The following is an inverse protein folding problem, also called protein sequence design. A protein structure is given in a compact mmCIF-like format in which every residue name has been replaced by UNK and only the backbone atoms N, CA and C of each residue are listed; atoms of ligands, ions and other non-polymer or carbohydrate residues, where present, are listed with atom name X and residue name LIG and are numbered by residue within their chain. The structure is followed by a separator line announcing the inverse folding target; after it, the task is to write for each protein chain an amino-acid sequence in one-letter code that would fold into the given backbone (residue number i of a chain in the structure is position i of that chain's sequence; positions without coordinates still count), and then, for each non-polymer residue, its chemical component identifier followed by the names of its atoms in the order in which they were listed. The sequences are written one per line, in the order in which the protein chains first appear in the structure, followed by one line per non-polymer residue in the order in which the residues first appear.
data_IF_625883997028
#
_entry.id   IF_625883997028
#
_cell.length_a   1.000
_cell.length_b   1.000
_cell.length_c   1.000
_cell.angle_alpha   90.00
_cell.angle_beta   90.00
_cell.angle_gamma   90.00
#
_symmetry.space_group_name_H-M   'P 1'
#
loop_
_entity.id
_entity.type
_entity.pdbx_description
1 polymer ?
#
# COMPACT_ATOMS: atom_id res chain seq x y z
N UNK A 1 -19.54 28.76 34.43
CA UNK A 1 -20.22 27.79 33.15
C UNK A 1 -19.64 28.11 31.76
N UNK A 2 -19.19 27.09 30.92
CA UNK A 2 -18.17 27.21 29.61
C UNK A 2 -19.47 27.36 29.21
N UNK A 3 -19.92 28.49 27.93
CA UNK A 3 -20.97 28.38 27.16
C UNK A 3 -20.38 27.68 26.39
N UNK A 4 -21.49 26.65 25.95
CA UNK A 4 -21.93 25.43 24.82
C UNK A 4 -20.94 25.73 23.48
N UNK A 5 -21.20 26.93 23.31
CA UNK A 5 -20.52 27.27 21.81
C UNK A 5 -18.80 27.19 22.06
N UNK A 6 -18.37 27.90 22.93
CA UNK A 6 -17.09 27.75 23.41
C UNK A 6 -16.55 26.29 23.56
N UNK A 7 -16.71 25.41 24.04
CA UNK A 7 -16.87 24.25 24.19
C UNK A 7 -16.75 23.65 22.77
N UNK A 8 -17.61 23.53 22.03
CA UNK A 8 -17.83 22.65 20.90
C UNK A 8 -16.24 23.43 19.44
N UNK A 9 -15.66 24.43 19.89
CA UNK A 9 -14.99 25.22 19.17
C UNK A 9 -13.53 24.79 19.70
N UNK A 10 -13.48 24.66 20.89
CA UNK A 10 -12.48 23.98 21.54
C UNK A 10 -12.15 22.05 21.08
N UNK A 11 -13.13 21.67 21.00
CA UNK A 11 -12.94 20.06 20.63
C UNK A 11 -13.30 20.49 19.06
N UNK A 12 -13.56 21.01 18.32
CA UNK A 12 -13.26 21.10 17.31
C UNK A 12 -11.81 21.26 16.72
N UNK A 13 -11.31 22.83 17.75
CA UNK A 13 -9.64 22.47 17.34
C UNK A 13 -8.92 21.79 17.88
N UNK A 14 -9.14 21.09 18.75
CA UNK A 14 -8.57 19.66 19.29
C UNK A 14 -8.33 18.63 18.05
N UNK A 15 -9.63 18.40 17.33
CA UNK A 15 -9.61 17.18 16.35
C UNK A 15 -8.86 17.20 15.09
N UNK A 16 -8.66 18.90 14.91
CA UNK A 16 -8.12 19.48 14.04
C UNK A 16 -6.67 19.17 14.21
N UNK A 17 -6.15 19.25 15.30
CA UNK A 17 -4.77 19.69 15.88
C UNK A 17 -4.82 18.14 15.67
N UNK A 18 -5.18 17.28 16.25
CA UNK A 18 -5.19 16.00 16.25
C UNK A 18 -4.40 15.09 15.12
N UNK A 19 -5.73 15.81 14.07
CA UNK A 19 -5.44 14.92 12.90
C UNK A 19 -4.43 15.66 11.86
N UNK A 20 -4.08 16.74 12.38
CA UNK A 20 -2.90 17.46 11.98
C UNK A 20 -1.53 16.55 12.25
N UNK A 21 -1.93 16.75 13.47
CA UNK A 21 -0.27 15.36 14.15
C UNK A 21 -0.04 14.55 13.52
N UNK A 22 -1.50 13.74 13.49
CA UNK A 22 -1.02 12.39 13.10
C UNK A 22 -0.72 12.46 11.55
N UNK A 23 -1.20 13.30 10.97
CA UNK A 23 -0.66 13.48 9.39
C UNK A 23 0.65 13.96 9.51
N UNK A 24 1.34 14.11 10.33
CA UNK A 24 2.41 14.83 10.41
C UNK A 24 4.00 13.73 11.00
N UNK A 25 3.11 13.05 11.74
CA UNK A 25 3.16 11.97 12.46
C UNK A 25 3.06 10.06 11.88
N UNK A 26 3.49 9.81 10.69
CA UNK A 26 3.18 8.39 9.94
C UNK A 26 3.14 7.69 10.50
N UNK A 27 2.76 6.08 10.68
CA UNK A 27 2.18 4.88 11.11
C UNK A 27 1.37 4.35 10.62
N UNK A 28 2.01 2.79 10.96
CA UNK A 28 1.22 2.13 10.15
C UNK A 28 -0.23 1.79 10.87
N UNK A 29 -1.26 1.74 10.04
CA UNK A 29 -2.52 1.14 10.89
C UNK A 29 -3.04 0.54 11.65
N UNK A 30 -3.04 0.32 12.91
CA UNK A 30 -2.90 0.04 14.10
C UNK A 30 -3.76 -1.91 13.63
N UNK A 31 -3.62 -2.89 14.18
CA UNK A 31 -4.44 -3.91 13.84
C UNK A 31 -5.67 -4.08 14.20
N UNK A 32 -5.90 -3.33 15.39
CA UNK A 32 -6.94 -3.08 15.98
C UNK A 32 -8.02 -2.09 15.04
N UNK A 33 -7.82 -1.55 14.48
CA UNK A 33 -8.63 -0.07 13.24
C UNK A 33 -8.80 -1.30 11.78
N UNK A 34 -8.53 -2.11 11.73
CA UNK A 34 -8.52 -3.27 10.46
C UNK A 34 -9.44 -3.11 9.84
N UNK A 35 -11.05 -2.79 10.66
CA UNK A 35 -12.20 -2.69 9.78
C UNK A 35 -12.43 -1.74 9.15
N UNK A 36 -11.25 -0.60 8.84
CA UNK A 36 -11.18 0.65 8.21
C UNK A 36 -10.48 0.13 6.55
N UNK A 37 -9.80 -1.50 6.88
CA UNK A 37 -9.25 -1.73 5.79
C UNK A 37 -9.94 -2.27 4.90
N UNK A 38 -10.71 -3.30 5.66
CA UNK A 38 -11.96 -3.89 5.24
C UNK A 38 -13.24 -3.38 4.93
N UNK A 39 -13.20 -2.18 4.83
CA UNK A 39 -14.25 -1.08 4.32
C UNK A 39 -14.26 -1.33 2.74
N UNK A 40 -15.51 -0.80 1.91
CA UNK A 40 -15.70 -0.63 0.56
C UNK A 40 -14.34 0.69 -0.22
N UNK A 41 -13.80 0.00 -1.42
CA UNK A 41 -13.29 1.05 -1.76
C UNK A 41 -13.27 1.65 -2.95
N UNK A 42 -14.44 2.48 -3.15
CA UNK A 42 -15.25 3.16 -4.24
C UNK A 42 -14.27 3.22 -5.31
N UNK A 43 -13.14 3.74 -5.11
CA UNK A 43 -12.24 4.65 -6.38
C UNK A 43 -10.98 3.56 -6.74
N UNK A 44 -10.24 2.65 -5.27
CA UNK A 44 -8.95 1.96 -5.52
C UNK A 44 -9.72 0.28 -5.71
N UNK A 45 -10.65 -0.20 -7.13
CA UNK A 45 -11.43 -1.73 -6.81
C UNK A 45 -9.95 -2.18 -7.46
N UNK A 46 -10.23 -3.70 -6.56
CA UNK A 46 -9.44 -4.74 -7.78
C UNK A 46 -9.36 -5.22 -9.19
N UNK A 47 -10.56 -4.72 -9.75
CA UNK A 47 -10.38 -4.41 -11.43
C UNK A 47 -9.47 -3.45 -11.82
N UNK A 48 -9.65 -1.80 -11.23
CA UNK A 48 -8.55 -1.29 -11.20
C UNK A 48 -7.30 -1.25 -10.83
N UNK A 49 -6.91 -1.97 -10.03
CA UNK A 49 -6.06 -2.52 -10.05
C UNK A 49 -5.15 -3.62 -10.86
N UNK A 50 -5.73 -4.83 -11.47
CA UNK A 50 -5.74 -5.22 -12.23
C UNK A 50 -5.48 -4.43 -13.34
N UNK A 51 -6.26 -3.83 -14.04
CA UNK A 51 -5.97 -3.02 -15.25
C UNK A 51 -4.93 -1.71 -14.90
N UNK A 52 -3.89 -1.36 -14.01
CA UNK A 52 -2.87 -0.80 -14.02
C UNK A 52 -1.79 -1.68 -13.87
N UNK A 53 -1.85 -2.76 -12.73
CA UNK A 53 -0.89 -3.53 -12.85
C UNK A 53 -0.57 -4.54 -14.04
N UNK A 54 -1.60 -5.06 -14.43
CA UNK A 54 -1.56 -5.90 -15.54
C UNK A 54 -0.95 -7.11 -15.44
N UNK A 55 -1.39 -8.14 -14.38
CA UNK A 55 -0.26 -9.11 -13.56
C UNK A 55 -0.38 -10.02 -14.85
N UNK A 56 0.94 -10.69 -14.71
CA UNK A 56 0.88 -12.10 -15.75
C UNK A 56 1.25 -13.13 -14.62
N UNK A 57 0.08 -14.76 -15.40
CA UNK A 57 1.14 -16.12 -14.90
C UNK A 57 2.21 -16.40 -14.69
N UNK A 58 2.72 -16.66 -13.66
CA UNK A 58 4.15 -16.83 -13.59
C UNK A 58 4.60 -15.78 -12.72
N UNK A 59 4.57 -14.48 -13.18
CA UNK A 59 5.28 -13.58 -12.31
C UNK A 59 5.41 -13.97 -10.96
N UNK A 60 6.46 -12.78 -10.60
CA UNK A 60 6.74 -12.93 -8.66
C UNK A 60 6.52 -11.70 -8.37
N UNK A 61 5.66 -11.28 -7.75
CA UNK A 61 4.71 -9.75 -7.20
C UNK A 61 5.24 -9.72 -5.51
N UNK A 62 5.76 -8.62 -5.09
CA UNK A 62 5.74 -8.15 -3.61
C UNK A 62 4.86 -7.42 -3.46
N UNK A 63 3.57 -7.78 -2.38
CA UNK A 63 2.66 -6.71 -1.50
C UNK A 63 3.17 -6.17 -0.91
N UNK A 64 3.21 -4.56 -0.64
CA UNK A 64 3.79 -4.27 0.78
C UNK A 64 2.64 -3.59 1.38
N UNK A 65 2.38 -3.93 2.64
CA UNK A 65 1.29 -3.71 3.67
C UNK A 65 0.03 -4.30 3.24
N UNK A 66 -0.18 -5.84 2.98
CA UNK A 66 -1.33 -6.74 2.11
C UNK A 66 -2.67 -6.32 3.52
N UNK A 67 -2.41 -5.27 4.77
CA UNK A 67 -3.88 -5.13 5.40
C UNK A 67 -4.94 -6.76 5.46
N UNK A 68 -5.12 -6.36 5.66
CA UNK A 68 -6.24 -7.52 6.10
C UNK A 68 -6.41 -8.96 4.73
N UNK A 69 -5.53 -8.82 3.35
CA UNK A 69 -5.47 -9.16 2.41
C UNK A 69 -6.68 -9.02 1.13
N UNK A 70 -7.07 -7.98 1.40
CA UNK A 70 -8.07 -7.68 0.32
C UNK A 70 -8.03 -7.79 -1.04
N UNK A 71 -5.87 -7.27 -1.40
CA UNK A 71 -5.78 -7.46 -3.06
C UNK A 71 -5.45 -8.47 -3.14
N UNK A 72 -4.23 -9.04 -1.74
CA UNK A 72 -3.82 -10.23 -1.66
C UNK A 72 -4.38 -11.39 -2.76
N UNK A 73 -5.46 -12.00 -2.14
CA UNK A 73 -6.19 -13.04 -2.68
C UNK A 73 -6.58 -12.57 -4.36
N UNK A 74 -6.30 -11.98 -5.21
CA UNK A 74 -6.81 -11.25 -5.75
C UNK A 74 -5.65 -11.38 -7.13
N UNK A 75 -4.24 -10.96 -6.25
CA UNK A 75 -3.05 -10.75 -7.22
C UNK A 75 -2.36 -12.55 -7.05
N UNK A 76 -2.62 -12.88 -6.13
CA UNK A 76 -2.11 -14.86 -5.63
C UNK A 76 -2.87 -15.48 -6.65
N UNK A 77 -4.62 -15.41 -7.29
CA UNK A 77 -5.00 -15.66 -8.02
C UNK A 77 -4.36 -15.87 -9.74
N UNK A 78 -4.45 -13.98 -9.90
CA UNK A 78 -3.97 -13.36 -11.38
C UNK A 78 -2.36 -14.45 -11.87
N UNK A 79 -1.24 -14.06 -10.33
CA UNK A 79 -0.08 -14.90 -11.10
C UNK A 79 -0.17 -16.26 -10.94
N UNK A 80 -1.24 -16.45 -10.27
CA UNK A 80 -1.51 -18.43 -10.40
C UNK A 80 -0.26 -18.96 -10.03
N UNK A 81 -0.07 -20.39 -9.72
CA UNK A 81 0.08 -21.42 -9.69
C UNK A 81 2.04 -21.35 -9.84
N UNK A 82 1.99 -20.91 -11.11
CA UNK A 82 3.89 -20.88 -11.50
C UNK A 82 4.29 -19.74 -11.04
N UNK A 83 3.50 -18.58 -10.51
CA UNK A 83 3.79 -17.28 -10.42
C UNK A 83 3.62 -17.60 -8.27
N UNK A 84 4.17 -15.86 -7.93
CA UNK A 84 4.65 -15.96 -6.26
C UNK A 84 4.09 -14.75 -6.07
N UNK A 85 3.33 -15.27 -4.72
CA UNK A 85 3.43 -13.61 -4.06
C UNK A 85 3.41 -13.51 -3.41
N UNK A 86 4.81 -12.37 -2.95
CA UNK A 86 5.05 -12.37 -1.29
C UNK A 86 4.27 -11.08 -0.25
N UNK A 87 3.66 -11.15 0.53
CA UNK A 87 3.29 -10.40 1.64
C UNK A 87 4.28 -9.58 2.36
N UNK A 88 4.52 -8.43 2.19
CA UNK A 88 5.53 -7.96 2.96
C UNK A 88 4.48 -6.88 4.61
N UNK A 89 4.81 -7.19 5.88
CA UNK A 89 4.27 -6.08 6.89
C UNK A 89 4.90 -5.84 7.47
N UNK A 90 4.94 -4.72 8.40
CA UNK A 90 5.99 -4.52 9.55
C UNK A 90 4.79 -5.22 11.02
N UNK A 91 4.00 -5.32 10.70
CA UNK A 91 3.11 -5.89 11.73
C UNK A 91 2.82 -7.84 11.49
N UNK A 92 3.29 -8.57 12.68
CA UNK A 92 2.76 -9.91 12.16
C UNK A 92 1.82 -10.68 12.44
N UNK A 93 0.61 -9.49 13.08
CA UNK A 93 -0.62 -9.72 13.39
C UNK A 93 -1.45 -9.62 11.75
N UNK A 94 -1.27 -8.67 10.14
CA UNK A 94 -1.65 -8.17 9.56
C UNK A 94 -1.47 -9.57 8.65
N UNK A 95 -0.35 -10.09 8.98
CA UNK A 95 0.27 -11.30 7.89
C UNK A 95 -0.60 -12.44 8.37
N UNK A 96 -0.74 -12.52 9.51
CA UNK A 96 -1.30 -13.60 10.38
C UNK A 96 -2.51 -13.47 9.80
N UNK A 97 -3.41 -12.49 9.60
CA UNK A 97 -4.57 -12.55 9.14
C UNK A 97 -4.99 -12.76 7.87
N UNK A 98 -3.98 -11.82 6.87
CA UNK A 98 -4.00 -12.67 5.29
C UNK A 98 -4.11 -13.69 5.46
N UNK A 99 -2.58 -14.54 5.51
CA UNK A 99 -2.81 -15.82 5.27
C UNK A 99 -3.89 -17.05 6.27
N UNK A 100 -4.59 -16.57 6.85
CA UNK A 100 -5.61 -17.61 7.51
C UNK A 100 -7.00 -16.98 5.83
N UNK A 101 -7.04 -15.93 5.57
CA UNK A 101 -7.71 -16.14 4.59
C UNK A 101 -7.19 -16.36 2.92
N UNK A 102 -5.86 -16.48 2.87
CA UNK A 102 -5.10 -17.69 1.77
C UNK A 102 -5.59 -18.85 1.75
N UNK A 103 -5.40 -19.06 2.81
CA UNK A 103 -5.59 -20.98 3.15
C UNK A 103 -7.00 -21.22 2.96
N UNK A 104 -8.26 -20.50 3.81
CA UNK A 104 -9.62 -20.64 3.46
C UNK A 104 -10.06 -20.41 1.74
N UNK A 105 -9.35 -19.92 1.54
CA UNK A 105 -9.19 -19.69 -0.41
C UNK A 105 -8.79 -20.92 -1.12
N UNK A 106 -7.70 -21.93 -0.66
CA UNK A 106 -6.68 -23.03 -1.27
C UNK A 106 -6.01 -22.00 -1.94
N UNK A 107 -5.02 -21.01 -1.76
CA UNK A 107 -4.17 -20.51 -1.96
C UNK A 107 -2.84 -21.04 -1.79
N UNK A 108 -1.68 -21.37 -2.54
CA UNK A 108 -0.12 -22.53 -2.11
C UNK A 108 0.83 -21.52 -2.55
N UNK A 109 0.28 -20.40 -3.35
CA UNK A 109 1.55 -19.21 -3.83
C UNK A 109 1.85 -18.19 -3.23
N UNK A 110 1.55 -17.62 -2.19
CA UNK A 110 1.60 -16.05 -0.91
C UNK A 110 2.64 -17.30 -0.06
N UNK A 111 3.31 -15.86 0.26
CA UNK A 111 4.29 -16.11 1.44
C UNK A 111 4.48 -14.79 2.33
N UNK A 112 4.39 -15.24 3.62
CA UNK A 112 4.18 -13.77 4.55
C UNK A 112 6.25 -13.15 5.21
N UNK A 113 6.09 -12.18 5.04
CA UNK A 113 7.78 -11.85 5.24
C UNK A 113 7.46 -10.85 6.02
N UNK A 114 7.57 -10.72 7.20
CA UNK A 114 7.90 -9.73 8.68
C UNK A 114 9.16 -8.93 8.53
N UNK A 115 9.07 -7.56 8.03
CA UNK A 115 10.10 -6.43 8.01
C UNK A 115 9.68 -4.83 7.94
N UNK A 116 10.39 -4.15 7.71
CA UNK A 116 10.38 -3.02 7.71
C UNK A 116 10.69 -2.89 6.32
N UNK A 117 9.64 -1.57 5.10
CA UNK A 117 10.20 -1.91 4.20
C UNK A 117 11.51 -1.03 3.39
N UNK A 118 11.51 -0.04 4.54
CA UNK A 118 13.14 0.38 4.38
C UNK A 118 14.22 -0.26 4.44
N UNK A 119 13.89 -1.37 4.62
CA UNK A 119 15.04 -2.44 4.56
C UNK A 119 14.57 -4.06 4.49
N UNK A 120 14.48 -4.04 2.79
CA UNK A 120 14.04 -5.47 2.43
C UNK A 120 14.92 -6.59 2.10
N UNK A 121 14.38 -7.74 2.45
CA UNK A 121 15.26 -8.54 2.67
C UNK A 121 15.62 -9.67 1.71
N UNK A 122 15.17 -8.69 0.27
CA UNK A 122 15.42 -9.84 -0.87
C UNK A 122 16.49 -9.27 -1.63
N UNK A 123 16.56 -9.89 -2.53
CA UNK A 123 18.08 -9.62 -2.99
C UNK A 123 17.38 -8.67 -4.54
N UNK A 124 18.84 -8.04 -5.10
CA UNK A 124 18.19 -6.87 -6.17
C UNK A 124 17.54 -7.70 -7.37
N UNK A 125 16.48 -7.21 -8.20
CA UNK A 125 15.95 -7.65 -9.24
C UNK A 125 15.15 -9.15 -9.36
N UNK A 126 14.41 -8.93 -7.52
CA UNK A 126 13.70 -9.77 -7.23
C UNK A 126 12.28 -10.54 -7.80
N UNK A 127 11.99 -8.91 -8.31
CA UNK A 127 10.43 -8.67 -8.58
C UNK A 127 10.08 -8.59 -9.56
N UNK A 128 8.83 -8.65 -10.63
CA UNK A 128 8.71 -8.32 -12.00
C UNK A 128 7.61 -7.39 -11.32
N UNK A 129 6.79 -6.86 -10.07
CA UNK A 129 6.26 -5.73 -10.31
C UNK A 129 6.02 -6.02 -8.13
N UNK A 130 6.41 -4.89 -7.95
CA UNK A 130 5.94 -4.29 -6.40
C UNK A 130 3.90 -3.70 -6.02
N UNK A 131 3.49 -3.48 -5.20
CA UNK A 131 2.68 -3.09 -5.14
C UNK A 131 2.05 -2.37 -3.68
N UNK A 132 2.01 -1.13 -3.33
CA UNK A 132 1.11 -0.85 -1.80
C UNK A 132 0.30 -0.27 -2.28
N UNK A 133 -1.19 -0.40 -1.34
CA UNK A 133 -2.13 0.24 -1.63
C UNK A 133 -2.59 0.89 0.13
N UNK A 134 -2.53 2.34 -0.13
CA UNK A 134 -2.38 3.13 0.90
C UNK A 134 -1.38 3.02 1.90
N UNK A 135 -0.54 2.38 1.72
CA UNK A 135 0.79 2.08 2.60
C UNK A 135 1.76 3.37 2.35
N UNK A 136 2.22 3.76 1.72
CA UNK A 136 3.28 4.54 1.13
C UNK A 136 3.54 5.39 1.98
N UNK A 137 2.10 6.46 2.44
CA UNK A 137 2.09 7.63 3.26
C UNK A 137 2.20 7.06 5.15
N UNK A 138 2.18 6.18 5.22
CA UNK A 138 2.63 5.30 6.25
C UNK A 138 3.69 5.20 6.77
N UNK A 139 4.64 5.16 6.07
CA UNK A 139 6.27 4.89 6.19
C UNK A 139 7.40 6.57 6.53
N UNK A 140 7.60 6.48 7.53
CA UNK A 140 8.41 7.79 7.83
C UNK A 140 9.52 8.08 7.14
N UNK A 141 10.56 7.17 6.55
CA UNK A 141 11.23 6.88 5.30
C UNK A 141 10.82 6.49 4.64
N UNK A 142 10.32 7.49 3.69
CA UNK A 142 9.15 6.78 2.39
C UNK A 142 10.63 6.82 1.31
N UNK A 143 11.98 7.82 1.04
CA UNK A 143 12.61 7.95 -0.08
C UNK A 143 13.57 6.89 0.31
N UNK A 144 13.93 6.27 1.35
CA UNK A 144 14.32 4.55 1.92
C UNK A 144 13.26 3.68 1.36
N UNK A 145 12.30 3.39 1.67
CA UNK A 145 10.91 2.42 1.18
C UNK A 145 11.51 2.40 -0.41
N UNK A 146 11.27 3.83 -1.33
CA UNK A 146 11.33 3.85 -2.70
C UNK A 146 12.30 3.16 -3.50
N UNK A 147 13.92 3.30 -3.04
CA UNK A 147 14.86 3.17 -3.17
C UNK A 147 15.03 1.48 -2.87
N UNK A 148 14.42 0.94 -1.59
CA UNK A 148 14.76 -0.10 -1.31
C UNK A 148 13.58 -0.81 -2.90
N UNK A 149 12.85 -0.49 -2.92
CA UNK A 149 11.63 -0.78 -3.86
C UNK A 149 12.29 -0.83 -5.47
N UNK A 150 12.75 -0.43 -5.26
CA UNK A 150 13.54 0.47 -7.16
C UNK A 150 14.83 -0.53 -6.85
N UNK A 151 15.77 -1.07 -5.71
CA UNK A 151 16.93 -2.02 -6.01
C UNK A 151 15.74 -3.47 -6.22
N UNK A 152 14.44 -3.70 -5.44
CA UNK A 152 14.38 -4.97 -5.73
C UNK A 152 13.34 -5.53 -7.00
N UNK A 153 12.99 -4.69 -7.64
CA UNK A 153 12.46 -4.57 -9.09
C UNK A 153 13.67 -4.53 -9.83
N UNK A 154 12.97 -5.93 -10.68
CA UNK A 154 13.81 -6.20 -11.63
C UNK A 154 14.24 -4.81 -13.27
N UNK A 155 14.98 -4.60 -13.71
CA UNK A 155 14.94 -3.48 -15.06
C UNK A 155 13.69 -3.88 -15.59
N UNK A 156 12.84 -2.65 -15.91
CA UNK A 156 11.74 -2.66 -16.21
C UNK A 156 10.26 -3.14 -15.61
N UNK A 157 11.03 -3.49 -14.39
CA UNK A 157 9.71 -3.89 -13.05
C UNK A 157 8.56 -2.80 -13.28
N UNK A 158 7.57 -2.95 -12.32
CA UNK A 158 6.38 -2.16 -11.99
C UNK A 158 5.85 -1.99 -10.54
N UNK A 159 5.98 -0.56 -10.04
CA UNK A 159 5.62 -0.32 -8.85
C UNK A 159 4.02 0.19 -9.38
N UNK A 160 3.00 -0.46 -8.34
CA UNK A 160 1.76 0.26 -8.51
C UNK A 160 1.74 0.98 -6.80
N UNK A 161 1.19 1.72 -6.90
CA UNK A 161 0.98 2.66 -5.82
C UNK A 161 -0.85 2.83 -5.97
N UNK A 162 -1.26 2.79 -4.81
CA UNK A 162 -2.56 2.96 -4.83
C UNK A 162 -2.44 3.85 -3.63
N UNK A 163 -3.48 5.32 -3.55
CA UNK A 163 -4.03 5.98 -2.93
C UNK A 163 -5.59 6.54 -2.71
N UNK A 164 -6.12 6.55 -1.78
CA UNK A 164 -7.36 6.93 -0.93
C UNK A 164 -7.39 8.18 -0.76
N UNK A 165 -8.17 9.18 -0.87
CA UNK A 165 -8.10 11.02 0.32
C UNK A 165 -8.84 10.70 1.63
N UNK A 166 -9.73 9.29 1.82
CA UNK A 166 -9.69 8.95 3.24
C UNK A 166 -8.46 8.62 4.22
N UNK A 167 -7.79 8.10 3.48
CA UNK A 167 -6.41 7.92 4.37
C UNK A 167 -5.38 9.04 4.99
N UNK A 168 -5.51 9.20 6.62
CA UNK A 168 -4.69 10.04 6.87
C UNK A 168 -3.57 10.51 6.06
N UNK A 169 -2.95 9.21 5.84
CA UNK A 169 -1.62 9.85 5.10
C UNK A 169 -1.25 9.72 3.91
N UNK A 170 -2.25 9.80 3.12
CA UNK A 170 -2.40 10.10 2.07
C UNK A 170 -1.78 10.81 0.93
N UNK A 171 -1.14 10.63 0.08
CA UNK A 171 -0.17 10.94 -1.11
C UNK A 171 -0.74 11.69 -1.96
N UNK A 172 -0.93 12.65 -2.13
CA UNK A 172 -1.26 13.61 -3.35
C UNK A 172 -0.34 13.18 -4.79
N UNK A 173 -1.03 12.98 -6.08
CA UNK A 173 -0.45 12.21 -7.27
C UNK A 173 0.77 13.02 -7.29
N UNK A 174 0.78 14.68 -7.41
CA UNK A 174 2.14 15.38 -7.80
C UNK A 174 2.97 14.69 -6.77
N UNK A 175 2.84 14.94 -5.69
CA UNK A 175 3.45 14.67 -4.45
C UNK A 175 4.32 13.02 -5.15
N UNK A 176 3.71 11.68 -5.24
CA UNK A 176 3.86 10.81 -5.42
C UNK A 176 4.85 10.76 -6.82
N UNK A 177 4.43 11.28 -7.78
CA UNK A 177 5.43 11.20 -8.83
C UNK A 177 6.68 11.99 -8.86
N UNK A 178 7.03 13.31 -7.83
CA UNK A 178 8.02 13.39 -7.84
C UNK A 178 8.97 12.70 -7.05
N UNK A 179 8.48 12.00 -5.66
CA UNK A 179 9.16 11.13 -5.06
C UNK A 179 9.50 9.89 -5.95
N UNK A 180 9.06 9.17 -6.40
CA UNK A 180 9.19 7.69 -7.63
C UNK A 180 10.12 8.84 -8.45
N UNK A 181 10.01 9.53 -9.38
CA UNK A 181 11.28 10.72 -10.02
C UNK A 181 12.44 10.63 -9.25
N UNK A 182 12.73 10.69 -8.07
CA UNK A 182 13.59 11.44 -7.34
C UNK A 182 14.17 9.26 -7.04
N UNK A 183 13.52 8.14 -6.84
CA UNK A 183 13.85 7.20 -6.59
C UNK A 183 14.31 6.42 -8.01
N UNK A 184 14.50 7.34 -9.18
CA UNK A 184 14.41 6.70 -10.63
C UNK A 184 13.29 5.63 -11.45
N UNK A 185 11.92 6.03 -10.79
CA UNK A 185 11.16 5.33 -11.12
C UNK A 185 10.45 6.34 -11.94
N UNK A 186 10.03 5.84 -13.42
CA UNK A 186 9.27 6.42 -14.42
C UNK A 186 7.56 6.45 -14.32
N UNK A 187 7.01 7.38 -14.36
CA UNK A 187 5.58 7.64 -14.11
C UNK A 187 5.35 6.91 -15.74
N UNK A 188 4.39 6.18 -15.73
CA UNK A 188 3.66 5.61 -17.00
C UNK A 188 1.90 5.90 -16.99
N UNK A 189 1.49 5.42 -16.27
CA UNK A 189 -0.23 5.53 -16.19
C UNK A 189 -0.58 5.44 -14.95
N UNK A 190 -2.17 6.60 -15.24
CA UNK A 190 -2.84 6.63 -13.66
C UNK A 190 -4.29 6.11 -14.15
N UNK A 191 -4.81 5.40 -13.33
CA UNK A 191 -6.26 5.26 -13.13
C UNK A 191 -6.84 5.71 -11.95
N UNK A 192 -8.31 6.48 -12.07
CA UNK A 192 -9.00 6.77 -11.19
C UNK A 192 -9.12 8.49 -11.15
N UNK A 193 -9.90 8.71 -10.32
CA UNK A 193 -9.98 10.20 -9.99
C UNK A 193 -9.13 10.69 -8.78
N UNK A 194 -8.92 12.37 -8.37
CA UNK A 194 -7.75 12.91 -8.08
C UNK A 194 -8.11 12.42 -6.45
N UNK A 195 -9.06 11.74 -6.28
CA UNK A 195 -9.41 11.53 -4.27
C UNK A 195 -9.20 9.95 -4.23
N UNK A 196 -8.76 8.76 -5.55
CA UNK A 196 -8.57 7.47 -5.20
C UNK A 196 -8.02 6.88 -6.55
N UNK A 197 -6.79 6.82 -6.93
CA UNK A 197 -5.96 6.57 -7.86
C UNK A 197 -5.45 5.30 -7.25
N UNK A 198 -5.16 4.27 -8.65
CA UNK A 198 -3.68 3.76 -8.78
C UNK A 198 -2.90 4.17 -9.71
N UNK A 199 -1.18 4.08 -9.74
CA UNK A 199 -0.41 5.15 -10.55
C UNK A 199 0.93 3.66 -10.63
N UNK A 200 1.08 3.33 -12.13
CA UNK A 200 2.13 2.76 -12.33
C UNK A 200 3.49 3.30 -12.81
N UNK A 201 4.73 3.03 -12.02
CA UNK A 201 6.11 3.40 -12.42
C UNK A 201 6.90 2.36 -12.73
N UNK A 202 7.47 2.97 -13.79
CA UNK A 202 8.56 1.71 -14.08
C UNK A 202 9.92 1.74 -13.89
N UNK A 203 10.62 1.03 -13.61
CA UNK A 203 12.12 0.48 -12.67
C UNK A 203 13.06 0.77 -13.95
#
# INVERSE_FOLDING_TARGET
MIRPRTALAAVGLAVLAAALWWRKNPSACPYGQRFWVEAPHPFITRDRLADVLEPATGERILEIGPGTGYYTLHLADAVGREGALEIFDIQQQMLDHTMRRVGEHGLSNVTPTRGDATSLPHPDDSFDAVVLVTVLGEIPEREAALAEIKRVLRPGGRLVVGELFGDPHFQAFGSLQRRCAAAGLSFEIRSGPRLGFFARFRA
#
